data_IF_053467085678
#
_entry.id   IF_053467085678
#
_cell.length_a   1.000
_cell.length_b   1.000
_cell.length_c   1.000
_cell.angle_alpha   90.00
_cell.angle_beta   90.00
_cell.angle_gamma   90.00
#
_symmetry.space_group_name_H-M   'P 1'
#
loop_
_entity.id
_entity.type
_entity.pdbx_description
1 polymer ?
#
# COMPACT_ATOMS: atom_id res chain seq x y z
N UNK A 1 -20.84 58.15 -11.37
CA UNK A 1 -19.42 58.26 -11.60
C UNK A 1 -19.18 58.09 -10.29
N UNK A 2 -17.85 57.81 -9.34
CA UNK A 2 -17.62 57.85 -8.41
C UNK A 2 -15.84 58.03 -8.35
N UNK A 3 -14.99 58.08 -7.00
CA UNK A 3 -13.53 58.91 -7.35
C UNK A 3 -12.72 57.54 -6.09
N UNK A 4 -11.38 56.86 -6.83
CA UNK A 4 -10.39 57.22 -5.62
C UNK A 4 -9.18 57.28 -6.27
N UNK A 5 -8.19 57.99 -6.09
CA UNK A 5 -6.87 58.18 -5.22
C UNK A 5 -5.88 56.86 -5.29
N UNK A 6 -5.12 56.98 -5.82
CA UNK A 6 -3.11 56.92 -5.50
C UNK A 6 -2.90 57.42 -4.50
N UNK A 7 -2.10 56.95 -3.29
CA UNK A 7 -0.50 57.57 -2.92
C UNK A 7 0.40 56.82 -2.80
N UNK A 8 1.49 57.77 -3.01
CA UNK A 8 2.73 58.01 -2.45
C UNK A 8 3.15 57.88 -0.86
N UNK A 9 3.93 56.94 -0.45
CA UNK A 9 5.26 57.24 -0.45
C UNK A 9 6.11 56.34 0.17
N UNK A 10 7.69 55.64 0.04
CA UNK A 10 8.42 57.04 0.41
C UNK A 10 10.01 56.50 0.18
N UNK A 11 10.95 57.15 0.09
CA UNK A 11 12.83 56.93 0.04
C UNK A 11 12.99 57.07 1.44
N UNK A 12 13.98 56.67 2.14
CA UNK A 12 14.89 57.00 3.01
C UNK A 12 16.28 55.75 3.32
N UNK A 13 17.46 56.02 3.29
CA UNK A 13 18.94 55.53 3.38
C UNK A 13 19.25 54.97 4.56
N UNK A 14 20.15 53.95 4.41
CA UNK A 14 21.61 54.37 5.28
C UNK A 14 21.82 53.11 6.30
N UNK A 15 22.68 51.74 6.15
CA UNK A 15 23.61 52.00 6.92
C UNK A 15 23.61 50.95 8.18
N UNK A 16 23.93 49.65 7.93
CA UNK A 16 24.78 49.27 9.32
C UNK A 16 25.60 47.87 8.89
N UNK A 17 26.23 47.16 9.13
CA UNK A 17 27.03 46.26 8.56
C UNK A 17 26.76 44.58 9.38
N UNK A 18 27.17 43.55 8.20
CA UNK A 18 26.37 42.39 8.67
C UNK A 18 27.54 41.64 9.98
N UNK A 19 27.15 42.19 10.64
CA UNK A 19 27.93 41.14 12.18
C UNK A 19 26.93 39.82 11.95
N UNK A 20 28.40 38.70 12.33
CA UNK A 20 27.39 37.42 12.75
C UNK A 20 26.72 36.90 13.83
N UNK A 21 25.56 36.87 13.39
CA UNK A 21 24.47 36.56 14.79
C UNK A 21 24.06 35.18 14.18
N UNK A 22 24.49 34.29 14.87
CA UNK A 22 24.02 32.83 15.41
C UNK A 22 23.34 33.46 16.43
N UNK A 23 21.73 32.34 16.46
CA UNK A 23 20.78 32.30 16.79
C UNK A 23 20.00 34.00 16.89
N UNK A 24 18.80 34.04 16.29
CA UNK A 24 17.72 34.23 16.89
C UNK A 24 16.39 33.76 15.53
N UNK A 25 15.58 32.68 15.87
CA UNK A 25 14.37 32.13 15.02
C UNK A 25 13.68 33.52 14.00
N UNK A 26 14.17 32.86 12.28
CA UNK A 26 13.07 33.68 11.98
C UNK A 26 12.67 33.20 10.45
N UNK A 27 11.60 32.05 11.19
CA UNK A 27 10.35 31.80 10.31
C UNK A 27 10.50 31.88 8.50
N UNK A 28 11.34 31.93 7.68
CA UNK A 28 11.71 32.14 6.74
C UNK A 28 12.17 30.99 5.51
N UNK A 29 13.21 30.52 6.23
CA UNK A 29 13.85 28.57 5.71
C UNK A 29 12.60 27.70 6.04
N UNK A 30 11.63 27.87 6.79
CA UNK A 30 10.43 26.90 6.92
C UNK A 30 9.55 26.97 5.84
N UNK A 31 10.10 27.70 4.82
CA UNK A 31 8.85 27.59 3.69
C UNK A 31 9.48 26.75 2.34
N UNK A 32 10.70 26.19 2.14
CA UNK A 32 11.39 25.60 1.31
C UNK A 32 11.21 23.85 1.29
N UNK A 33 10.91 23.58 2.53
CA UNK A 33 10.44 21.97 2.83
C UNK A 33 8.80 22.54 3.25
N UNK A 34 8.06 22.76 2.12
CA UNK A 34 6.62 22.58 1.64
C UNK A 34 6.35 20.94 1.28
N UNK A 35 6.81 19.99 2.20
CA UNK A 35 6.57 18.84 2.38
C UNK A 35 4.99 18.68 1.21
N UNK A 36 5.35 18.76 0.05
CA UNK A 36 3.92 18.08 -1.00
C UNK A 36 3.27 16.81 0.42
N UNK A 37 2.33 16.78 0.44
CA UNK A 37 1.50 15.76 1.39
C UNK A 37 1.22 14.68 0.42
N UNK A 38 2.32 13.47 0.00
CA UNK A 38 2.72 12.64 -0.39
C UNK A 38 2.24 11.98 0.97
N UNK A 39 1.88 10.27 0.53
CA UNK A 39 1.51 9.33 2.02
C UNK A 39 2.95 9.38 3.04
N UNK A 40 2.63 8.99 4.40
CA UNK A 40 4.07 9.17 5.01
C UNK A 40 4.80 7.46 4.66
N UNK A 41 4.02 7.16 3.79
CA UNK A 41 4.46 5.60 4.00
C UNK A 41 4.38 4.82 2.71
N UNK A 42 4.28 3.41 2.05
CA UNK A 42 4.68 3.24 0.99
C UNK A 42 2.95 2.69 0.45
N UNK A 43 2.41 3.46 -0.86
CA UNK A 43 1.69 2.97 -1.02
C UNK A 43 0.76 1.59 -1.98
N UNK A 44 -0.35 0.92 -2.14
CA UNK A 44 -0.17 -0.50 -3.36
C UNK A 44 -1.11 1.27 -4.09
N UNK A 45 -0.97 0.69 -5.25
CA UNK A 45 -1.22 1.69 -6.65
C UNK A 45 -1.89 1.11 -7.93
N UNK A 46 -1.36 -0.26 -8.03
CA UNK A 46 -2.05 -1.28 -9.44
C UNK A 46 -2.06 -2.47 -8.89
N UNK A 47 -3.13 -3.25 -8.68
CA UNK A 47 -3.63 -4.06 -8.64
C UNK A 47 -3.97 -4.74 -9.91
N UNK A 48 -3.57 -5.81 -10.24
CA UNK A 48 -4.40 -7.07 -11.76
C UNK A 48 -4.61 -8.13 -10.91
N UNK A 49 -6.02 -8.55 -10.99
CA UNK A 49 -6.47 -9.89 -10.65
C UNK A 49 -6.96 -10.54 -12.00
N UNK A 50 -6.82 -11.68 -11.94
CA UNK A 50 -7.53 -12.50 -13.48
C UNK A 50 -8.91 -13.22 -13.09
N UNK A 51 -9.94 -12.96 -13.48
CA UNK A 51 -11.57 -13.28 -13.29
C UNK A 51 -11.43 -14.80 -13.59
N UNK A 52 -11.48 -15.98 -13.17
CA UNK A 52 -12.16 -17.10 -13.86
C UNK A 52 -10.66 -18.05 -13.44
N UNK A 53 -9.47 -17.61 -13.63
CA UNK A 53 -8.53 -18.49 -13.29
C UNK A 53 -9.11 -19.66 -12.40
N UNK A 54 -8.14 -20.62 -12.47
CA UNK A 54 -8.74 -21.72 -11.62
C UNK A 54 -7.20 -21.60 -10.58
N UNK A 55 -7.30 -21.34 -8.79
CA UNK A 55 -6.08 -21.52 -8.12
C UNK A 55 -5.16 -21.91 -8.78
N UNK A 56 -3.38 -21.42 -8.73
CA UNK A 56 -2.84 -22.02 -8.69
C UNK A 56 -2.44 -22.27 -10.36
N UNK A 57 -3.38 -21.73 -11.43
CA UNK A 57 -3.37 -21.90 -12.78
C UNK A 57 -1.91 -21.09 -13.24
N UNK A 58 -1.16 -19.91 -12.81
CA UNK A 58 -0.10 -19.08 -13.21
C UNK A 58 -0.56 -18.20 -14.19
N UNK A 59 -1.15 -17.06 -13.35
CA UNK A 59 -2.08 -15.85 -14.47
C UNK A 59 -0.58 -14.71 -14.12
N UNK A 60 -0.82 -14.20 -15.01
CA UNK A 60 -0.55 -12.90 -15.22
C UNK A 60 -0.39 -11.38 -14.05
N UNK A 61 -1.01 -11.77 -13.06
CA UNK A 61 -1.63 -11.15 -11.65
C UNK A 61 -0.64 -10.43 -11.31
N UNK A 62 -0.53 -9.31 -10.76
CA UNK A 62 0.29 -8.67 -10.09
C UNK A 62 -0.16 -7.54 -9.35
N UNK A 63 0.87 -7.17 -7.92
CA UNK A 63 0.64 -5.68 -7.61
C UNK A 63 1.58 -4.59 -7.82
N UNK A 64 1.13 -3.64 -7.51
CA UNK A 64 2.23 -2.39 -7.40
C UNK A 64 2.40 -2.09 -6.27
N UNK A 65 3.50 -1.67 -5.54
CA UNK A 65 3.87 -0.93 -4.79
C UNK A 65 5.01 0.61 -5.01
N UNK A 66 4.39 1.95 -5.26
CA UNK A 66 5.48 3.20 -5.11
C UNK A 66 6.02 3.54 -3.81
N UNK A 67 6.80 4.28 -3.93
CA UNK A 67 7.11 5.01 -2.60
C UNK A 67 7.06 7.14 -2.80
N UNK A 68 6.10 7.29 -2.39
CA UNK A 68 6.01 8.78 -2.31
C UNK A 68 7.02 9.13 -1.19
N UNK A 69 7.63 8.87 -0.26
CA UNK A 69 7.88 9.76 0.74
C UNK A 69 9.56 9.98 -0.64
N UNK A 70 10.28 11.06 0.15
CA UNK A 70 11.89 11.67 -0.38
C UNK A 70 13.01 10.75 0.03
N UNK A 71 12.38 9.63 0.67
CA UNK A 71 14.00 8.58 1.17
C UNK A 71 13.36 7.15 0.66
N UNK A 72 15.05 6.67 0.95
CA UNK A 72 14.77 5.07 0.45
C UNK A 72 14.40 4.49 1.85
N UNK A 73 13.30 3.48 1.35
CA UNK A 73 12.37 3.00 2.69
C UNK A 73 13.35 1.48 2.57
N UNK A 74 13.81 0.29 3.64
CA UNK A 74 13.77 -0.68 3.84
C UNK A 74 12.55 -1.51 3.74
N UNK A 75 12.54 -2.52 2.88
CA UNK A 75 11.49 -3.17 3.15
C UNK A 75 11.79 -4.64 4.00
N UNK A 76 12.92 -4.74 4.60
CA UNK A 76 13.36 -6.02 5.01
C UNK A 76 12.28 -6.11 6.42
N UNK A 77 11.44 -5.41 7.15
CA UNK A 77 10.47 -5.33 7.46
C UNK A 77 9.15 -5.42 6.92
N UNK A 78 8.63 -5.36 6.31
CA UNK A 78 7.53 -5.20 4.92
C UNK A 78 7.20 -6.69 5.08
N UNK A 79 5.96 -7.35 5.02
CA UNK A 79 4.91 -8.03 4.86
C UNK A 79 4.03 -8.05 3.88
N UNK A 80 3.65 -9.10 2.83
CA UNK A 80 2.35 -8.94 1.94
C UNK A 80 1.34 -9.95 2.05
N UNK A 81 -0.05 -9.79 2.22
CA UNK A 81 -0.71 -11.25 2.13
C UNK A 81 -2.28 -10.73 1.81
N UNK A 82 -2.69 -11.94 1.48
CA UNK A 82 -4.43 -11.83 1.09
C UNK A 82 -4.80 -12.55 2.43
N UNK A 83 -4.37 -13.35 2.87
CA UNK A 83 -4.65 -14.22 4.65
C UNK A 83 -5.55 -12.94 5.46
N UNK A 84 -6.86 -13.32 5.57
CA UNK A 84 -7.85 -12.53 6.47
C UNK A 84 -6.86 -12.53 8.20
N UNK A 85 -6.09 -13.42 8.63
CA UNK A 85 -5.37 -13.61 9.55
C UNK A 85 -4.43 -13.47 10.04
N UNK A 86 -3.91 -12.67 8.72
CA UNK A 86 -2.31 -12.10 8.59
C UNK A 86 -1.88 -11.40 9.59
N UNK A 87 -2.41 -10.07 10.61
CA UNK A 87 -2.33 -9.35 12.29
C UNK A 87 -1.60 -11.01 13.60
N UNK A 88 -1.73 -12.27 13.02
CA UNK A 88 -1.30 -13.24 13.71
C UNK A 88 0.23 -13.66 13.55
N UNK A 89 0.93 -13.02 12.62
CA UNK A 89 1.84 -13.04 11.77
C UNK A 89 3.13 -13.38 12.90
N UNK A 90 2.59 -12.93 14.51
CA UNK A 90 3.47 -12.74 15.70
C UNK A 90 3.35 -13.91 16.32
N UNK A 91 2.21 -14.69 16.10
CA UNK A 91 2.21 -16.13 16.95
C UNK A 91 2.67 -17.43 16.49
N UNK A 92 4.58 -17.21 15.42
CA UNK A 92 5.13 -17.55 14.75
C UNK A 92 4.84 -18.40 14.26
N UNK A 93 3.70 -19.18 14.30
CA UNK A 93 2.88 -20.17 13.95
C UNK A 93 1.48 -19.86 13.48
N UNK A 94 1.28 -19.50 11.62
CA UNK A 94 -0.16 -19.46 10.82
C UNK A 94 -0.85 -20.75 10.59
N UNK A 95 -1.81 -21.18 10.69
CA UNK A 95 -2.37 -22.22 9.74
C UNK A 95 -1.75 -21.96 8.29
N UNK A 96 -1.73 -23.24 7.74
CA UNK A 96 -1.64 -23.53 6.17
C UNK A 96 -3.00 -23.43 5.71
N UNK A 97 -3.24 -22.24 5.26
CA UNK A 97 -4.34 -22.22 4.11
C UNK A 97 -4.58 -22.47 2.87
N UNK A 98 -5.61 -23.05 2.17
CA UNK A 98 -5.45 -23.38 0.60
C UNK A 98 -5.59 -21.84 -0.44
N UNK A 99 -4.44 -21.56 -1.42
CA UNK A 99 -4.11 -20.36 -2.40
C UNK A 99 -4.07 -18.69 -0.79
N UNK A 100 -4.25 -18.77 0.27
CA UNK A 100 -3.78 -17.88 0.70
C UNK A 100 -2.36 -18.20 1.09
N UNK A 101 -1.86 -16.63 1.09
CA UNK A 101 -0.58 -16.32 1.40
C UNK A 101 -0.27 -15.57 2.69
N UNK A 102 1.09 -15.82 3.11
CA UNK A 102 1.78 -14.46 4.05
C UNK A 102 3.33 -14.43 3.96
N UNK A 103 3.56 -13.22 3.19
CA UNK A 103 5.14 -13.26 2.73
C UNK A 103 6.12 -12.20 3.37
N UNK A 104 7.38 -12.21 3.66
CA UNK A 104 8.23 -10.94 3.93
C UNK A 104 9.04 -11.03 2.36
N UNK A 105 9.75 -9.38 2.27
CA UNK A 105 10.33 -8.89 1.73
C UNK A 105 11.91 -9.48 2.21
N UNK A 106 12.48 -9.53 0.60
CA UNK A 106 14.32 -10.30 1.15
C UNK A 106 14.69 -8.72 2.24
N UNK A 107 15.55 -9.59 3.04
CA UNK A 107 16.49 -8.47 3.74
C UNK A 107 17.65 -7.50 3.16
N UNK A 108 17.34 -7.81 1.76
CA UNK A 108 18.16 -6.70 1.36
C UNK A 108 17.43 -5.78 0.19
N UNK A 109 16.17 -6.02 0.18
CA UNK A 109 14.81 -5.55 0.15
C UNK A 109 14.84 -3.72 0.09
N UNK A 110 14.88 -3.35 -0.82
CA UNK A 110 14.99 -1.44 -0.64
C UNK A 110 13.87 -0.96 -1.64
N UNK A 111 13.37 0.46 -1.67
CA UNK A 111 12.25 0.95 -2.83
C UNK A 111 13.05 2.38 -2.35
N UNK A 112 13.83 2.86 -3.31
CA UNK A 112 13.89 4.27 -3.39
C UNK A 112 13.04 5.57 -3.33
N UNK A 113 13.25 6.79 -2.78
CA UNK A 113 12.36 8.00 -3.47
C UNK A 113 11.76 7.64 -4.30
N UNK A 114 10.14 7.99 -4.77
CA UNK A 114 9.72 8.35 -5.86
C UNK A 114 10.10 6.33 -7.02
N UNK A 115 10.67 5.44 -6.36
CA UNK A 115 10.06 3.94 -7.03
C UNK A 115 8.94 3.41 -7.07
N UNK A 116 8.62 2.93 -8.35
CA UNK A 116 7.67 1.69 -8.25
C UNK A 116 8.28 0.52 -7.96
N UNK A 117 7.57 -0.66 -7.58
CA UNK A 117 8.05 -1.80 -7.64
C UNK A 117 6.78 -2.85 -8.02
N UNK A 118 6.84 -3.99 -8.85
CA UNK A 118 5.77 -5.00 -9.16
C UNK A 118 6.28 -6.16 -9.12
N UNK A 119 5.23 -6.78 -8.29
CA UNK A 119 4.78 -8.07 -7.50
C UNK A 119 4.12 -9.04 -8.69
N UNK A 120 5.00 -10.17 -9.19
CA UNK A 120 3.57 -10.91 -9.77
C UNK A 120 3.56 -12.21 -9.53
N UNK A 121 2.39 -12.37 -9.32
CA UNK A 121 1.68 -14.42 -8.69
C UNK A 121 2.88 -15.21 -9.57
N UNK A 122 3.18 -15.01 -10.83
CA UNK A 122 3.62 -15.96 -11.57
C UNK A 122 4.74 -14.99 -12.50
N UNK A 123 6.26 -14.68 -12.72
CA UNK A 123 7.32 -13.68 -13.16
C UNK A 123 6.95 -14.60 -14.58
N UNK A 124 7.14 -15.59 -14.78
CA UNK A 124 7.31 -16.26 -16.01
C UNK A 124 6.09 -15.84 -17.16
N UNK A 125 4.80 -15.59 -16.41
CA UNK A 125 3.56 -15.59 -17.40
C UNK A 125 3.44 -13.79 -16.99
N UNK A 126 3.90 -13.21 -16.26
CA UNK A 126 3.88 -11.36 -15.94
C UNK A 126 5.02 -11.31 -17.33
N UNK A 127 6.03 -12.00 -17.29
CA UNK A 127 7.12 -11.36 -18.12
C UNK A 127 6.85 -11.46 -19.54
N UNK A 128 5.77 -12.71 -20.06
CA UNK A 128 5.31 -13.04 -21.11
C UNK A 128 4.47 -11.72 -21.83
N UNK A 129 3.37 -11.51 -20.57
CA UNK A 129 2.41 -10.64 -21.23
C UNK A 129 2.86 -9.32 -21.21
N UNK A 130 4.28 -8.40 -20.06
CA UNK A 130 3.88 -7.15 -20.33
C UNK A 130 5.54 -7.18 -20.53
N UNK A 131 6.43 -7.85 -21.42
CA UNK A 131 7.86 -7.98 -21.77
C UNK A 131 8.96 -7.22 -21.03
N UNK A 132 8.44 -7.77 -19.58
CA UNK A 132 9.55 -7.50 -19.22
C UNK A 132 9.37 -7.81 -17.79
N UNK A 133 10.58 -8.29 -16.51
CA UNK A 133 10.24 -9.43 -15.37
C UNK A 133 10.07 -8.10 -14.47
N UNK A 134 9.04 -8.33 -13.51
CA UNK A 134 9.27 -8.13 -12.16
C UNK A 134 9.86 -7.94 -11.07
N UNK A 135 9.47 -7.01 -10.50
CA UNK A 135 10.76 -6.56 -9.24
C UNK A 135 11.00 -8.21 -8.07
N UNK A 136 9.90 -8.16 -8.11
CA UNK A 136 9.43 -9.54 -6.89
C UNK A 136 8.39 -10.22 -7.34
N UNK A 137 8.28 -11.27 -6.99
CA UNK A 137 7.28 -12.65 -6.89
C UNK A 137 7.01 -13.98 -6.42
N UNK A 138 5.34 -14.01 -5.94
CA UNK A 138 5.42 -15.02 -5.28
C UNK A 138 6.11 -16.62 -5.54
N UNK A 139 5.91 -16.95 -7.44
CA UNK A 139 6.77 -17.54 -7.89
C UNK A 139 7.66 -17.23 -9.37
N UNK A 140 8.90 -18.04 -8.93
CA UNK A 140 10.32 -17.03 -9.77
C UNK A 140 9.74 -17.88 -11.24
N UNK A 141 9.17 -19.12 -11.33
CA UNK A 141 9.10 -19.96 -12.28
C UNK A 141 10.32 -21.25 -12.35
N UNK A 142 10.68 -21.61 -13.45
CA UNK A 142 12.09 -22.35 -13.41
C UNK A 142 13.09 -21.41 -13.97
N UNK A 143 12.57 -20.24 -14.58
CA UNK A 143 13.92 -19.08 -14.96
C UNK A 143 13.92 -18.25 -14.16
N UNK A 144 14.71 -17.61 -12.86
CA UNK A 144 14.49 -16.57 -12.08
C UNK A 144 15.55 -15.54 -13.19
N UNK A 145 14.87 -14.62 -13.65
CA UNK A 145 15.48 -13.33 -14.12
C UNK A 145 16.01 -12.46 -13.30
N UNK A 146 15.66 -11.16 -13.09
CA UNK A 146 16.33 -9.91 -12.26
C UNK A 146 15.41 -10.13 -11.16
N UNK A 147 14.56 -11.09 -11.42
CA UNK A 147 13.22 -11.32 -9.88
C UNK A 147 13.94 -11.90 -8.79
N UNK A 148 13.41 -11.31 -7.64
CA UNK A 148 13.60 -11.54 -6.83
C UNK A 148 12.30 -12.49 -5.92
N UNK A 149 12.84 -13.91 -5.16
CA UNK A 149 11.59 -14.25 -4.56
C UNK A 149 11.23 -13.38 -3.37
N UNK A 150 10.59 -13.86 -2.33
CA UNK A 150 10.28 -13.46 -0.84
C UNK A 150 10.54 -14.37 0.02
N UNK A 151 11.48 -13.88 1.21
CA UNK A 151 12.63 -14.70 2.04
C UNK A 151 11.56 -15.52 2.94
N UNK A 152 10.53 -15.23 3.79
CA UNK A 152 9.64 -16.34 4.25
C UNK A 152 8.53 -16.14 3.66
N UNK A 153 7.57 -17.33 3.47
CA UNK A 153 6.47 -17.44 3.67
C UNK A 153 5.63 -18.77 4.89
N UNK A 154 4.77 -17.87 5.45
CA UNK A 154 4.49 -18.13 6.87
C UNK A 154 2.78 -18.94 6.57
N UNK A 155 2.53 -18.67 5.54
CA UNK A 155 0.95 -18.95 4.66
C UNK A 155 1.80 -19.46 3.63
N UNK A 156 1.50 -20.48 2.88
CA UNK A 156 1.75 -21.13 1.53
C UNK A 156 1.53 -22.24 1.87
N UNK A 157 0.18 -23.07 0.81
CA UNK A 157 0.05 -24.35 0.50
C UNK A 157 1.10 -24.25 -0.53
N UNK A 158 1.25 -25.81 -1.16
CA UNK A 158 2.06 -26.74 -2.25
C UNK A 158 1.36 -25.79 -3.91
N UNK A 159 0.03 -25.20 -3.77
CA UNK A 159 0.06 -24.24 -4.97
C UNK A 159 0.60 -22.52 -4.91
N UNK A 160 0.46 -22.36 -6.28
CA UNK A 160 0.80 -21.16 -6.38
C UNK A 160 -0.52 -20.17 -5.92
N UNK A 161 0.30 -19.06 -4.78
CA UNK A 161 -0.78 -17.77 -4.41
C UNK A 161 -1.48 -16.99 -6.04
N UNK A 162 -2.30 -16.46 -5.82
CA UNK A 162 -2.99 -15.70 -6.55
C UNK A 162 -3.80 -14.71 -5.91
N UNK A 163 -4.20 -13.30 -6.48
CA UNK A 163 -4.88 -12.63 -6.25
C UNK A 163 -6.41 -12.62 -6.52
N UNK A 164 -7.11 -13.22 -5.62
CA UNK A 164 -8.42 -13.99 -6.51
C UNK A 164 -9.46 -13.15 -6.85
N UNK A 165 -10.66 -13.76 -7.24
CA UNK A 165 -11.52 -13.59 -8.29
C UNK A 165 -12.80 -13.43 -6.88
N UNK A 166 -12.67 -13.33 -6.18
CA UNK A 166 -13.92 -13.61 -5.11
C UNK A 166 -13.96 -12.42 -4.10
N UNK A 167 -12.85 -11.22 -4.45
CA UNK A 167 -13.29 -10.22 -3.14
C UNK A 167 -12.72 -10.24 -1.72
N UNK A 168 -11.27 -10.16 -1.98
CA UNK A 168 -10.20 -10.56 -1.27
C UNK A 168 -9.58 -9.27 -0.72
N UNK A 169 -8.79 -8.80 0.05
CA UNK A 169 -7.98 -7.99 0.82
C UNK A 169 -6.69 -8.32 -0.01
N UNK A 170 -5.90 -7.05 -0.30
CA UNK A 170 -4.19 -7.62 -0.31
C UNK A 170 -3.74 -6.43 0.96
N UNK A 171 -3.06 -6.69 1.46
CA UNK A 171 -2.62 -5.88 3.00
C UNK A 171 -0.92 -6.01 2.86
N UNK A 172 -0.59 -5.16 2.52
CA UNK A 172 0.82 -4.49 2.90
C UNK A 172 0.80 -4.25 4.29
N UNK A 173 2.18 -4.66 5.20
CA UNK A 173 1.91 -4.41 6.42
C UNK A 173 3.02 -4.66 7.30
N UNK A 174 3.31 -3.85 8.32
CA UNK A 174 5.34 -3.58 9.17
C UNK A 174 4.87 -4.91 10.10
N UNK A 175 6.26 -5.32 10.35
CA UNK A 175 6.31 -5.97 11.74
C UNK A 175 8.08 -6.38 11.97
N UNK A 176 8.00 -5.83 12.70
CA UNK A 176 9.62 -5.58 13.58
C UNK A 176 10.56 -7.22 13.84
N UNK A 177 9.73 -8.30 13.70
CA UNK A 177 10.33 -9.49 14.39
C UNK A 177 10.01 -9.55 15.78
N UNK A 178 9.36 -8.60 16.64
CA UNK A 178 9.92 -8.95 18.22
C UNK A 178 8.43 -8.43 18.59
N UNK A 179 7.37 -7.39 18.35
CA UNK A 179 6.88 -6.82 18.83
C UNK A 179 5.12 -7.52 18.74
N UNK A 180 4.52 -7.72 19.86
CA UNK A 180 2.84 -7.87 19.65
C UNK A 180 2.06 -8.16 18.53
N UNK A 181 2.09 -6.97 17.98
CA UNK A 181 1.25 -6.09 17.06
C UNK A 181 2.17 -5.77 15.55
N UNK A 182 1.40 -6.28 14.65
CA UNK A 182 2.15 -6.03 13.17
C UNK A 182 1.47 -4.18 12.84
N UNK A 183 1.81 -3.61 12.14
CA UNK A 183 1.21 -2.10 11.86
C UNK A 183 1.16 -2.46 10.29
N UNK A 184 -0.50 -1.78 9.66
CA UNK A 184 -0.83 -1.67 8.56
C UNK A 184 -0.04 -0.74 7.93
N UNK A 185 0.15 -0.75 6.42
CA UNK A 185 0.78 0.02 5.43
C UNK A 185 -0.30 0.57 4.33
N UNK A 186 -0.98 -0.25 3.75
CA UNK A 186 -2.12 0.31 2.71
C UNK A 186 -2.65 -1.19 2.60
N UNK A 187 -3.97 -0.96 2.25
CA UNK A 187 -4.38 -2.49 2.15
C UNK A 187 -5.99 -1.79 0.90
N UNK A 188 -6.01 -2.57 0.10
CA UNK A 188 -6.95 -2.57 -1.26
C UNK A 188 -7.93 -4.16 -1.00
N UNK A 189 -8.74 -3.70 -1.73
CA UNK A 189 -9.33 -5.22 -2.07
C UNK A 189 -9.71 -5.55 -3.75
N UNK A 190 -9.77 -6.80 -3.93
CA UNK A 190 -9.42 -7.11 -4.98
C UNK A 190 -10.70 -8.19 -5.51
N UNK A 191 -10.92 -8.30 -6.69
CA UNK A 191 -11.62 -9.46 -7.47
C UNK A 191 -12.95 -9.51 -8.36
N UNK A 192 -13.67 -10.60 -8.96
CA UNK A 192 -14.96 -10.47 -9.35
C UNK A 192 -16.06 -9.78 -9.07
N UNK A 193 -16.19 -10.51 -7.18
CA UNK A 193 -17.60 -10.45 -6.85
C UNK A 193 -17.11 -8.94 -6.23
N UNK A 194 -18.73 -8.05 -6.26
CA UNK A 194 -18.81 -7.30 -5.72
C UNK A 194 -19.53 -6.95 -4.45
N UNK A 195 -19.20 -8.25 -3.34
CA UNK A 195 -19.62 -8.52 -2.09
C UNK A 195 -17.66 -9.07 -1.53
N UNK A 196 -17.33 -8.61 -0.64
CA UNK A 196 -16.46 -9.81 -0.07
C UNK A 196 -17.08 -10.62 0.63
N UNK A 197 -16.88 -11.92 0.72
CA UNK A 197 -17.56 -13.05 1.06
C UNK A 197 -17.25 -13.32 2.61
N UNK A 198 -18.14 -13.69 3.30
CA UNK A 198 -17.68 -13.82 4.65
C UNK A 198 -16.16 -14.67 4.95
N UNK A 199 -15.87 -15.60 3.99
CA UNK A 199 -14.42 -16.13 4.33
C UNK A 199 -13.44 -14.94 4.35
N UNK A 200 -13.83 -14.18 3.36
CA UNK A 200 -12.61 -13.51 3.48
C UNK A 200 -12.26 -11.84 3.69
N UNK A 201 -13.43 -11.75 4.57
CA UNK A 201 -13.87 -10.33 5.41
C UNK A 201 -12.56 -10.67 6.62
N UNK A 202 -11.99 -9.33 6.43
CA UNK A 202 -11.21 -9.21 7.60
C UNK A 202 -11.93 -9.43 8.71
N UNK A 203 -10.89 -9.76 9.91
CA UNK A 203 -11.44 -10.20 11.23
C UNK A 203 -11.37 -9.32 11.82
N UNK A 204 -11.45 -8.89 13.05
CA UNK A 204 -11.07 -7.70 14.15
C UNK A 204 -9.88 -8.69 14.84
N UNK A 205 -8.73 -7.33 15.03
CA UNK A 205 -7.65 -8.00 15.78
C UNK A 205 -7.92 -8.03 17.12
N UNK A 206 -7.53 -9.23 17.53
CA UNK A 206 -7.47 -9.37 18.92
C UNK A 206 -6.20 -9.37 19.03
N UNK A 207 -6.14 -9.27 20.55
CA UNK A 207 -4.35 -8.92 21.30
C UNK A 207 -3.52 -10.42 20.94
N UNK A 208 -2.26 -10.66 20.73
CA UNK A 208 -1.81 -11.79 20.30
C UNK A 208 -0.83 -11.68 21.62
N UNK A 209 0.11 -12.48 21.54
CA UNK A 209 0.93 -12.60 22.49
C UNK A 209 2.25 -13.25 21.44
N UNK A 210 3.23 -11.82 21.31
CA UNK A 210 4.21 -12.13 20.42
C UNK A 210 5.40 -12.52 20.77
N UNK A 211 6.41 -12.66 20.02
CA UNK A 211 7.95 -13.05 20.49
C UNK A 211 8.89 -12.59 21.40
N UNK A 212 8.42 -11.50 22.00
CA UNK A 212 8.81 -10.23 22.72
C UNK A 212 9.52 -11.24 24.09
N UNK A 213 10.20 -10.86 25.20
CA UNK A 213 10.10 -11.07 26.43
C UNK A 213 9.57 -11.08 27.55
N UNK A 214 8.31 -11.22 27.66
CA UNK A 214 7.17 -11.34 28.40
C UNK A 214 6.01 -12.54 27.72
N UNK A 215 4.87 -11.97 28.65
CA UNK A 215 3.78 -13.19 28.13
C UNK A 215 2.50 -12.23 28.29
N UNK A 216 2.31 -11.03 27.67
CA UNK A 216 1.54 -9.83 28.01
C UNK A 216 1.44 -9.36 26.63
N UNK A 217 0.35 -10.05 25.93
CA UNK A 217 -0.30 -9.76 24.55
C UNK A 217 -0.58 -8.27 24.73
N UNK A 218 -0.33 -7.46 23.71
CA UNK A 218 -0.76 -5.93 23.47
C UNK A 218 -1.88 -5.73 22.96
N UNK A 219 -2.89 -4.75 23.19
CA UNK A 219 -3.90 -4.86 22.22
C UNK A 219 -4.25 -4.33 21.09
N UNK A 220 -4.55 -4.79 20.00
CA UNK A 220 -4.62 -3.67 18.85
C UNK A 220 -5.68 -2.63 18.85
N UNK A 221 -5.19 -1.31 18.46
CA UNK A 221 -5.99 -0.23 18.27
C UNK A 221 -7.33 -0.55 17.67
N UNK A 222 -8.72 -0.11 18.17
CA UNK A 222 -9.71 -0.07 17.19
C UNK A 222 -10.05 0.58 15.92
N UNK A 223 -10.71 -0.24 14.92
CA UNK A 223 -10.69 -0.12 13.50
C UNK A 223 -12.33 -0.33 12.86
N UNK A 224 -12.55 0.94 11.89
CA UNK A 224 -13.57 0.67 11.28
C UNK A 224 -14.31 -0.44 10.88
N UNK A 225 -13.37 -1.37 10.34
CA UNK A 225 -13.39 -2.69 9.33
C UNK A 225 -14.70 -2.11 8.19
N UNK A 226 -14.45 -1.21 7.59
CA UNK A 226 -15.27 -0.61 6.76
C UNK A 226 -14.87 -0.29 5.45
N UNK A 227 -13.67 -0.75 4.75
CA UNK A 227 -12.85 -1.10 3.11
C UNK A 227 -13.94 -2.07 2.12
N UNK A 228 -14.48 -2.82 2.47
CA UNK A 228 -15.38 -3.88 2.25
C UNK A 228 -17.03 -3.32 1.70
N UNK A 229 -17.31 -2.49 2.44
CA UNK A 229 -18.37 -1.59 2.27
C UNK A 229 -18.05 -0.37 1.24
N UNK A 230 -17.29 -0.27 0.89
CA UNK A 230 -16.38 1.06 -0.16
C UNK A 230 -16.63 0.51 -1.68
N UNK A 231 -15.75 -0.44 -1.71
CA UNK A 231 -15.22 -0.26 -2.62
C UNK A 231 -16.48 -0.54 -4.03
N UNK A 232 -17.12 -1.42 -4.03
CA UNK A 232 -18.00 -2.34 -4.96
C UNK A 232 -18.92 -2.40 -4.89
N UNK A 233 -19.64 -0.97 -4.38
CA UNK A 233 -21.40 -1.04 -4.68
C UNK A 233 -22.27 -0.69 -6.18
N UNK A 234 -21.12 -0.42 -7.11
CA UNK A 234 -21.95 -0.50 -8.45
C UNK A 234 -20.86 -0.91 -10.11
N UNK A 235 -19.65 -1.54 -9.67
CA UNK A 235 -19.25 -2.08 -10.89
C UNK A 235 -18.94 -3.49 -10.51
N UNK A 236 -19.16 -4.09 -11.65
CA UNK A 236 -18.36 -5.86 -12.24
C UNK A 236 -17.01 -5.13 -11.75
N UNK A 237 -15.88 -6.43 -11.40
CA UNK A 237 -14.45 -6.21 -11.76
C UNK A 237 -13.90 -5.38 -12.80
N UNK A 238 -12.91 -4.98 -13.08
CA UNK A 238 -12.27 -5.15 -14.75
C UNK A 238 -12.31 -6.09 -15.62
N UNK A 239 -13.67 -6.32 -16.43
CA UNK A 239 -14.08 -6.90 -17.19
C UNK A 239 -13.44 -7.62 -18.15
N UNK A 240 -12.69 -8.64 -18.07
CA UNK A 240 -12.06 -8.95 -18.80
C UNK A 240 -10.52 -9.35 -18.39
N UNK A 241 -9.20 -10.35 -18.43
CA UNK A 241 -7.62 -10.07 -18.21
C UNK A 241 -7.06 -8.99 -18.66
N UNK A 242 -7.68 -8.09 -19.46
CA UNK A 242 -7.17 -7.00 -20.04
C UNK A 242 -7.18 -5.30 -19.03
N UNK A 243 -7.64 -5.53 -18.22
CA UNK A 243 -7.72 -4.21 -17.01
C UNK A 243 -7.28 -4.30 -15.79
N UNK A 244 -6.98 -3.38 -15.02
CA UNK A 244 -6.43 -3.40 -13.66
C UNK A 244 -7.23 -2.87 -12.95
N UNK A 245 -7.50 -2.78 -11.17
CA UNK A 245 -7.52 -1.60 -10.44
C UNK A 245 -6.43 -0.85 -10.11
N UNK A 246 -6.64 1.30 -10.13
CA UNK A 246 -5.52 1.71 -9.93
C UNK A 246 -5.64 3.03 -8.91
N UNK A 247 -4.82 3.09 -8.64
CA UNK A 247 -5.20 4.38 -7.45
C UNK A 247 -5.36 5.76 -7.76
N UNK A 248 -6.23 6.37 -8.05
CA UNK A 248 -6.37 7.83 -8.29
C UNK A 248 -6.02 8.74 -7.49
N UNK A 249 -6.27 8.65 -6.27
CA UNK A 249 -5.37 9.86 -5.21
C UNK A 249 -4.88 8.76 -4.31
N UNK A 250 -4.21 9.82 -3.09
CA UNK A 250 -3.51 9.60 -1.83
C UNK A 250 -4.64 9.40 -0.45
N UNK A 251 -4.25 8.59 0.49
CA UNK A 251 -5.13 8.26 1.19
C UNK A 251 -5.73 9.50 1.97
N UNK A 252 -5.28 10.89 2.16
CA UNK A 252 -5.55 12.33 2.32
C UNK A 252 -6.78 12.87 2.62
N UNK A 253 -7.49 12.21 3.35
CA UNK A 253 -8.70 13.30 3.55
C UNK A 253 -10.14 11.92 3.37
N UNK A 254 -10.01 10.65 2.44
CA UNK A 254 -10.58 9.31 2.24
C UNK A 254 -10.49 8.54 3.15
N UNK A 255 -9.48 8.57 4.18
CA UNK A 255 -9.66 7.35 5.51
C UNK A 255 -9.53 8.62 6.73
N UNK A 256 -9.64 8.13 7.76
CA UNK A 256 -9.47 8.20 9.04
C UNK A 256 -7.97 8.48 10.38
N UNK A 257 -7.53 9.69 9.26
CA UNK A 257 -6.34 9.73 9.72
C UNK A 257 -5.93 10.65 11.09
N UNK A 258 -6.57 9.57 12.33
CA UNK A 258 -6.80 10.50 13.43
C UNK A 258 -5.70 10.09 14.67
N UNK A 259 -4.57 9.11 14.25
CA UNK A 259 -3.82 8.75 15.13
C UNK A 259 -4.15 7.76 15.78
N UNK A 260 -5.52 7.36 15.75
CA UNK A 260 -6.63 6.13 16.34
C UNK A 260 -6.83 4.54 16.06
N UNK A 261 -5.89 4.71 14.41
CA UNK A 261 -6.25 3.12 14.00
C UNK A 261 -4.73 2.70 14.34
N UNK A 262 -4.52 1.30 13.75
CA UNK A 262 -3.06 0.65 13.40
C UNK A 262 -1.92 0.73 12.44
N UNK A 263 -1.94 1.40 11.58
CA UNK A 263 -1.42 2.16 10.68
C UNK A 263 -0.39 2.51 10.65
N UNK A 264 0.60 2.84 9.67
CA UNK A 264 2.47 2.83 10.28
C UNK A 264 2.54 4.35 10.45
N UNK A 265 1.77 4.90 10.44
CA UNK A 265 1.55 6.58 10.94
C UNK A 265 0.22 6.55 11.81
N UNK A 266 -0.21 5.69 12.16
CA UNK A 266 -1.47 5.91 12.92
C UNK A 266 -2.86 6.25 12.72
N UNK A 267 -3.17 6.07 11.35
CA UNK A 267 -3.86 5.88 10.54
C UNK A 267 -4.89 4.39 10.73
N UNK A 268 -6.23 4.81 10.39
CA UNK A 268 -7.25 3.68 10.23
C UNK A 268 -7.76 3.10 8.60
N UNK A 269 -6.35 2.61 8.48
CA UNK A 269 -6.45 1.73 6.75
C UNK A 269 -7.91 1.35 6.66
N UNK A 270 -8.57 0.28 7.83
CA UNK A 270 -9.57 -0.34 7.39
C UNK A 270 -10.83 0.60 7.34
N UNK A 271 -10.78 2.15 6.85
CA UNK A 271 -11.79 3.13 6.96
C UNK A 271 -11.74 3.95 5.38
N UNK A 272 -10.61 3.20 4.47
CA UNK A 272 -10.47 4.14 3.20
C UNK A 272 -11.47 3.93 2.13
N UNK A 273 -12.12 5.29 1.75
CA UNK A 273 -13.00 4.99 0.62
C UNK A 273 -12.56 4.51 -0.55
N UNK A 274 -12.55 3.62 -0.87
CA UNK A 274 -12.13 2.84 -1.87
C UNK A 274 -12.34 3.69 -3.26
N UNK A 275 -13.79 4.15 -3.88
CA UNK A 275 -14.54 4.76 -4.54
C UNK A 275 -13.33 6.03 -4.75
N UNK A 276 -13.17 6.25 -3.72
CA UNK A 276 -12.63 8.13 -3.83
C UNK A 276 -10.99 7.91 -4.64
N UNK A 277 -10.59 6.83 -3.79
CA UNK A 277 -8.83 6.62 -4.26
C UNK A 277 -8.48 5.83 -5.02
N UNK A 278 -9.46 4.87 -5.64
CA UNK A 278 -9.07 4.24 -6.82
C UNK A 278 -10.03 4.38 -7.87
N UNK A 279 -9.60 3.85 -9.15
CA UNK A 279 -10.92 3.40 -10.37
C UNK A 279 -11.73 2.82 -9.84
N UNK A 280 -12.46 2.48 -10.67
CA UNK A 280 -14.00 1.98 -10.32
C UNK A 280 -14.99 2.34 -10.50
N UNK A 281 -15.15 3.85 -11.03
CA UNK A 281 -16.39 4.20 -11.29
C UNK A 281 -16.75 4.92 -12.81
N UNK A 282 -18.19 5.04 -12.96
CA UNK A 282 -18.37 5.49 -14.45
C UNK A 282 -17.50 7.24 -15.05
N UNK A 283 -16.87 7.82 -13.96
CA UNK A 283 -16.22 8.68 -14.26
C UNK A 283 -14.62 8.57 -14.05
N UNK A 284 -14.35 7.28 -13.51
CA UNK A 284 -12.52 6.48 -13.25
C UNK A 284 -12.89 5.54 -13.62
N UNK A 285 -13.08 5.21 -15.02
CA UNK A 285 -13.15 3.87 -15.27
C UNK A 285 -11.74 2.88 -15.44
N UNK A 286 -12.08 2.04 -15.21
CA UNK A 286 -10.53 0.81 -15.02
C UNK A 286 -10.16 0.75 -16.57
N UNK A 287 -8.26 0.67 -16.33
CA UNK A 287 -7.83 1.03 -17.51
C UNK A 287 -6.51 -0.28 -17.67
N UNK A 288 -5.92 -0.36 -18.85
CA UNK A 288 -5.26 -1.72 -19.19
C UNK A 288 -3.91 -1.52 -18.53
N UNK A 289 -3.43 -2.45 -18.07
CA UNK A 289 -2.36 -2.72 -16.84
C UNK A 289 -0.93 -2.11 -17.72
N UNK A 290 -0.48 -1.44 -16.00
CA UNK A 290 0.53 -0.10 -16.61
C UNK A 290 1.86 -0.64 -15.75
N UNK A 291 1.83 -2.10 -15.56
CA UNK A 291 3.47 -1.78 -14.07
C UNK A 291 4.27 -1.35 -14.41
N UNK A 292 4.57 -0.79 -12.75
CA UNK A 292 6.52 -0.02 -13.32
C UNK A 292 5.64 1.01 -13.41
N UNK A 293 4.80 1.76 -13.63
CA UNK A 293 4.60 3.25 -13.95
C UNK A 293 4.26 4.17 -12.36
N UNK A 294 5.03 5.38 -12.31
CA UNK A 294 4.75 6.04 -11.09
C UNK A 294 3.31 6.77 -11.84
N UNK A 295 2.27 6.20 -10.65
CA UNK A 295 0.92 6.88 -10.93
C UNK A 295 0.53 7.97 -11.29
N UNK A 296 -0.33 8.13 -11.66
CA UNK A 296 -0.57 9.93 -12.34
C UNK A 296 -1.94 9.89 -11.74
N UNK A 297 -2.16 11.01 -10.42
CA UNK A 297 -2.94 11.31 -9.75
C UNK A 297 -3.94 12.15 -10.69
#
# INVERSE_FOLDING_TARGET
>A
MSRLKLLLPCVLAAGCKFGDDRALGSSVDAAIDAVLPGAGHLLLTEVKSVNGAPAGAGTDEFLEIWNPTNREISLANYYLSDFVDYWKVPERTLPVVQADFVVRFPEDAVIASDQVITIATNDVVFSSEFGKSANYALNLGATAGATKAFRERKVVDTQLPGFTDTGEYIVLFYWDGVSDNVKDVDMVVSGATNTVTPANQLQSKMPVDGPDADTTATPYKAESGQLGLGMFTTLSSPGGADLSYKRRTLESGVESQLGTGNGISGDDETSEQLKSSWDGDSTKPYSAPTPGMVPAF
#
